data_IF_332400147409
#
_entry.id   IF_332400147409
#
_cell.length_a   1.000
_cell.length_b   1.000
_cell.length_c   1.000
_cell.angle_alpha   90.00
_cell.angle_beta   90.00
_cell.angle_gamma   90.00
#
_symmetry.space_group_name_H-M   'P 1'
#
loop_
_entity.id
_entity.type
_entity.pdbx_description
1 polymer ?
#
# COMPACT_ATOMS: atom_id res chain seq x y z
N UNK A 1 -5.54 -8.26 13.71
CA UNK A 1 -5.24 -7.86 12.95
C UNK A 1 -4.73 -6.07 13.83
N UNK A 2 -3.48 -5.98 13.17
CA UNK A 2 -2.56 -4.91 14.21
C UNK A 2 -2.96 -3.40 13.03
N UNK A 3 -3.13 -3.76 11.91
CA UNK A 3 -3.40 -2.40 11.36
C UNK A 3 -4.86 -2.22 10.94
N UNK A 4 -5.46 -1.15 10.95
CA UNK A 4 -6.74 -0.44 11.09
C UNK A 4 -6.75 -0.44 9.38
N UNK A 5 -5.85 -0.72 8.69
CA UNK A 5 -6.50 -0.91 7.17
C UNK A 5 -7.00 -1.25 5.83
N UNK A 6 -7.87 -2.45 6.72
CA UNK A 6 -8.82 -2.82 5.98
C UNK A 6 -10.43 -1.71 6.09
N UNK A 7 -10.61 -1.07 6.92
CA UNK A 7 -11.18 -0.02 7.26
C UNK A 7 -11.50 1.20 5.97
N UNK A 8 -10.47 1.57 5.91
CA UNK A 8 -9.45 2.67 5.09
C UNK A 8 -9.63 2.01 3.58
N UNK A 9 -9.49 0.58 3.34
CA UNK A 9 -9.19 0.20 2.09
C UNK A 9 -10.58 -0.03 1.47
N UNK A 10 -11.94 -0.26 2.63
CA UNK A 10 -13.07 -0.48 2.18
C UNK A 10 -13.45 0.95 1.71
N UNK A 11 -13.05 1.95 2.64
CA UNK A 11 -13.96 3.38 2.31
C UNK A 11 -13.62 3.36 1.33
N UNK A 12 -11.96 3.47 0.86
CA UNK A 12 -11.62 3.67 -0.46
C UNK A 12 -12.06 2.99 -1.61
N UNK A 13 -12.28 2.01 -1.48
CA UNK A 13 -12.72 1.04 -2.86
C UNK A 13 -14.14 1.55 -3.08
N UNK A 14 -15.43 1.79 -1.97
CA UNK A 14 -16.77 2.46 -2.23
C UNK A 14 -16.17 3.54 -2.74
N UNK A 15 -15.66 4.32 -2.11
CA UNK A 15 -15.67 6.03 -2.72
C UNK A 15 -14.91 5.77 -4.39
N UNK A 16 -14.10 4.96 -4.59
CA UNK A 16 -14.00 5.13 -6.12
C UNK A 16 -14.77 3.81 -7.37
N UNK A 17 -15.21 3.36 -6.27
CA UNK A 17 -16.62 2.69 -7.18
C UNK A 17 -17.94 3.81 -7.81
N UNK A 18 -17.99 4.35 -6.72
CA UNK A 18 -18.95 5.38 -7.20
C UNK A 18 -18.46 6.67 -7.64
N UNK A 19 -17.20 7.07 -7.74
CA UNK A 19 -16.84 7.88 -8.58
C UNK A 19 -16.94 6.82 -10.19
N UNK A 20 -16.68 5.60 -10.11
CA UNK A 20 -16.70 5.24 -11.88
C UNK A 20 -17.77 5.14 -11.97
N UNK A 21 -18.74 5.12 -11.42
CA UNK A 21 -20.27 5.37 -11.53
C UNK A 21 -20.91 6.19 -11.84
N UNK A 22 -20.62 7.19 -11.67
CA UNK A 22 -21.04 8.62 -11.26
C UNK A 22 -20.40 9.40 -12.80
N UNK A 23 -19.17 8.96 -13.39
CA UNK A 23 -18.66 9.47 -14.37
C UNK A 23 -19.08 8.63 -15.42
N UNK A 24 -19.19 7.18 -15.18
CA UNK A 24 -20.39 6.41 -16.39
C UNK A 24 -21.30 7.07 -16.95
N UNK A 25 -22.16 7.54 -15.85
CA UNK A 25 -24.05 8.09 -15.55
C UNK A 25 -23.75 9.22 -16.79
N UNK A 26 -22.38 9.92 -16.35
CA UNK A 26 -22.48 11.39 -16.89
C UNK A 26 -22.12 11.46 -18.42
N UNK A 27 -20.84 10.34 -18.75
CA UNK A 27 -20.16 10.50 -19.84
C UNK A 27 -21.23 9.66 -20.66
N UNK A 28 -21.93 8.71 -20.65
CA UNK A 28 -22.84 7.41 -21.45
C UNK A 28 -24.40 7.40 -21.17
N UNK A 29 -24.68 7.24 -19.95
CA UNK A 29 -25.88 7.54 -19.07
C UNK A 29 -26.63 6.22 -18.98
N UNK A 30 -25.15 4.90 -18.92
CA UNK A 30 -25.07 3.59 -18.82
C UNK A 30 -24.08 3.47 -17.83
N UNK A 31 -24.33 2.14 -17.29
CA UNK A 31 -23.03 1.39 -16.26
C UNK A 31 -23.20 0.38 -16.49
N UNK A 32 -21.03 -0.19 -17.40
CA UNK A 32 -20.90 -0.74 -17.83
C UNK A 32 -19.43 -1.61 -17.46
N UNK A 33 -19.52 -2.76 -17.74
CA UNK A 33 -18.15 -3.26 -17.01
C UNK A 33 -17.06 -2.27 -17.51
N UNK A 34 -17.07 -2.06 -18.94
CA UNK A 34 -16.33 -1.15 -19.07
C UNK A 34 -15.83 -0.04 -17.78
N UNK A 35 -17.00 0.42 -17.58
CA UNK A 35 -16.92 1.81 -17.01
C UNK A 35 -15.85 1.51 -15.57
N UNK A 36 -15.74 -0.10 -15.13
CA UNK A 36 -15.08 -0.15 -14.20
C UNK A 36 -13.47 -0.68 -14.43
N UNK A 37 -12.91 -0.50 -15.62
CA UNK A 37 -11.67 -1.13 -15.76
C UNK A 37 -10.67 0.17 -15.23
N UNK A 38 -10.72 0.99 -15.16
CA UNK A 38 -9.91 1.56 -14.21
C UNK A 38 -9.92 1.60 -13.38
N UNK A 39 -11.25 1.53 -12.52
CA UNK A 39 -11.13 1.14 -11.18
C UNK A 39 -10.52 -0.50 -10.32
N UNK A 40 -10.96 -0.95 -11.08
CA UNK A 40 -10.15 -2.56 -11.16
C UNK A 40 -8.73 -2.68 -11.25
N UNK A 41 -8.31 -1.78 -12.00
CA UNK A 41 -6.48 -1.57 -12.43
C UNK A 41 -6.06 -0.80 -11.33
N UNK A 42 -6.88 -0.08 -10.49
CA UNK A 42 -6.07 1.06 -9.54
C UNK A 42 -6.50 0.05 -8.01
N UNK A 43 -7.51 -0.34 -7.75
CA UNK A 43 -7.41 -1.45 -6.74
C UNK A 43 -6.86 -2.64 -6.82
N UNK A 44 -6.17 -3.48 -7.70
CA UNK A 44 -5.28 -4.04 -8.21
C UNK A 44 -4.15 -3.80 -7.86
N UNK A 45 -3.77 -2.35 -8.05
CA UNK A 45 -2.44 -1.72 -7.99
C UNK A 45 -2.53 -1.66 -6.06
N UNK A 46 -3.49 -1.25 -5.80
CA UNK A 46 -3.15 -1.08 -4.17
C UNK A 46 -3.36 -2.14 -3.23
N UNK A 47 -4.20 -3.32 -3.77
CA UNK A 47 -3.77 -4.23 -3.02
C UNK A 47 -2.56 -5.06 -2.62
N UNK A 48 -2.04 -4.83 -4.49
CA UNK A 48 -0.70 -5.37 -4.19
C UNK A 48 -0.10 -4.39 -3.15
N UNK A 49 0.24 -3.39 -3.38
CA UNK A 49 1.27 -2.58 -2.38
C UNK A 49 0.85 -3.39 -1.28
N UNK A 50 -0.88 -3.32 -0.87
CA UNK A 50 -1.23 -3.94 0.79
C UNK A 50 -0.13 -4.81 0.66
N UNK A 51 -0.05 -6.01 0.20
CA UNK A 51 0.19 -7.50 -0.30
C UNK A 51 2.00 -7.03 0.33
N UNK A 52 2.60 -6.12 -0.55
CA UNK A 52 4.25 -5.91 -0.02
C UNK A 52 4.52 -5.84 1.91
N UNK A 53 3.51 -4.36 1.75
CA UNK A 53 3.48 -4.01 3.27
C UNK A 53 3.54 -5.39 3.74
N UNK A 54 2.24 -5.96 4.32
CA UNK A 54 2.15 -7.02 4.94
C UNK A 54 3.36 -7.93 5.41
N UNK A 55 3.52 -8.21 4.03
CA UNK A 55 4.69 -9.65 3.74
C UNK A 55 5.98 -8.85 4.71
N UNK A 56 6.39 -7.30 4.73
CA UNK A 56 7.53 -6.74 5.05
C UNK A 56 7.44 -6.40 6.36
N UNK A 57 6.40 -6.10 6.63
CA UNK A 57 5.89 -5.43 8.43
C UNK A 57 5.87 -7.03 8.94
N UNK A 58 5.40 -8.19 8.97
CA UNK A 58 5.30 -9.11 9.38
C UNK A 58 6.29 -10.40 9.36
N UNK A 59 7.36 -10.10 9.03
CA UNK A 59 8.68 -10.71 8.85
C UNK A 59 9.43 -10.53 10.23
N UNK A 60 9.66 -11.77 10.67
CA UNK A 60 10.51 -11.76 12.00
C UNK A 60 11.73 -10.96 11.98
N UNK A 61 12.32 -10.69 10.86
CA UNK A 61 13.57 -10.12 11.00
C UNK A 61 13.46 -8.57 10.52
N UNK A 62 11.95 -8.02 10.48
CA UNK A 62 11.62 -6.36 10.68
C UNK A 62 11.99 -6.02 11.95
N UNK A 63 12.60 -5.09 11.94
CA UNK A 63 12.14 -4.17 13.09
C UNK A 63 11.92 -2.54 13.14
N UNK A 64 10.47 -1.93 13.54
CA UNK A 64 10.25 -0.88 12.91
C UNK A 64 11.30 0.59 13.39
N UNK A 65 11.75 0.09 14.53
CA UNK A 65 12.34 1.11 15.29
C UNK A 65 13.72 1.29 14.44
N UNK A 66 14.64 0.13 14.42
CA UNK A 66 15.96 0.34 13.73
C UNK A 66 15.57 0.75 11.95
N UNK A 67 14.03 0.56 11.16
CA UNK A 67 13.94 1.05 10.29
C UNK A 67 13.81 2.61 10.10
N UNK A 68 13.20 2.80 11.33
CA UNK A 68 12.95 4.08 11.33
C UNK A 68 14.16 4.99 11.45
N UNK A 69 15.08 4.78 12.43
CA UNK A 69 16.31 5.20 12.73
C UNK A 69 17.48 5.35 11.71
N UNK A 70 17.01 4.35 10.92
CA UNK A 70 17.78 4.20 9.27
C UNK A 70 17.62 5.63 8.50
N UNK A 71 15.82 5.47 8.28
CA UNK A 71 15.02 6.33 7.37
C UNK A 71 14.23 7.26 7.67
N UNK A 72 14.46 7.96 8.66
CA UNK A 72 13.80 8.97 9.32
C UNK A 72 12.89 9.63 8.74
N UNK A 73 13.51 10.26 7.04
CA UNK A 73 12.95 10.76 6.41
C UNK A 73 11.41 10.44 6.14
N UNK A 74 11.02 8.83 5.86
CA UNK A 74 10.07 7.98 5.11
C UNK A 74 9.29 7.99 6.75
N UNK A 75 9.33 8.58 8.18
CA UNK A 75 7.96 8.48 9.24
C UNK A 75 6.64 8.51 8.42
N UNK A 76 7.06 9.70 8.07
CA UNK A 76 5.39 9.67 7.05
C UNK A 76 4.83 9.11 6.08
N UNK A 77 5.62 8.30 5.39
CA UNK A 77 4.74 7.24 4.64
C UNK A 77 4.55 6.21 5.30
N UNK A 78 5.60 6.04 6.45
CA UNK A 78 5.57 4.36 7.15
C UNK A 78 4.15 4.61 7.72
N UNK A 79 3.44 6.09 8.34
CA UNK A 79 2.26 6.50 8.89
C UNK A 79 1.05 6.01 8.18
N UNK A 80 1.08 6.63 7.17
CA UNK A 80 0.04 6.41 6.27
C UNK A 80 0.06 5.10 5.71
N UNK A 81 1.22 4.34 5.39
CA UNK A 81 1.25 2.94 5.12
C UNK A 81 0.39 1.94 6.24
N UNK A 82 0.70 2.33 7.78
CA UNK A 82 0.43 1.77 8.57
C UNK A 82 -1.27 2.03 8.97
N UNK A 83 -2.07 2.75 8.40
CA UNK A 83 -3.58 3.66 8.26
C UNK A 83 -3.81 2.77 6.83
N UNK A 84 -3.25 2.14 5.88
CA UNK A 84 -4.00 1.55 4.94
C UNK A 84 -4.00 2.03 3.92
N UNK A 85 -3.22 3.66 3.04
CA UNK A 85 -3.18 4.25 2.79
C UNK A 85 -2.33 4.48 1.41
N UNK A 86 -2.35 2.68 0.74
CA UNK A 86 -1.89 2.24 -0.30
C UNK A 86 -2.50 2.99 -1.61
N UNK A 87 -2.85 4.03 -1.43
CA UNK A 87 -2.81 4.46 -2.94
C UNK A 87 -2.12 5.88 -3.04
N UNK A 88 -1.55 6.27 -1.97
CA UNK A 88 -0.51 7.00 -1.70
C UNK A 88 0.87 6.69 -2.47
N UNK A 89 2.02 7.53 -2.97
CA UNK A 89 3.04 7.30 -3.25
C UNK A 89 3.98 6.47 -2.16
N UNK A 90 4.28 5.54 -2.17
CA UNK A 90 5.29 4.39 -1.14
C UNK A 90 5.78 4.05 -1.89
N UNK A 91 6.24 4.30 -3.16
CA UNK A 91 7.44 3.72 -3.58
C UNK A 91 8.88 4.09 -3.29
N UNK A 92 8.96 5.09 -2.57
CA UNK A 92 10.27 5.41 -1.62
C UNK A 92 10.19 4.60 -0.42
N UNK A 93 9.24 4.30 -0.09
CA UNK A 93 8.89 3.22 1.47
C UNK A 93 9.52 1.89 1.10
N UNK A 94 8.72 1.33 -0.28
CA UNK A 94 9.14 0.27 -1.08
C UNK A 94 10.63 -0.33 -0.91
N UNK A 95 11.34 1.24 -1.60
CA UNK A 95 12.90 0.48 -1.85
C UNK A 95 13.78 0.43 -0.84
N UNK A 96 13.58 1.57 0.16
CA UNK A 96 13.94 1.36 1.59
C UNK A 96 14.16 0.60 2.31
N UNK A 97 12.34 -0.62 2.28
CA UNK A 97 12.26 -1.75 2.96
C UNK A 97 13.26 -2.87 2.34
N UNK A 98 13.52 -2.77 0.80
CA UNK A 98 14.07 -3.93 0.37
C UNK A 98 15.45 -3.83 0.85
N UNK A 99 16.24 -2.49 0.03
CA UNK A 99 17.23 -1.80 0.72
C UNK A 99 17.83 -2.81 2.03
N UNK A 100 16.58 -1.91 3.59
CA UNK A 100 17.22 -2.52 4.54
C UNK A 100 16.90 -4.28 5.05
N UNK A 101 15.97 -4.98 4.30
CA UNK A 101 15.99 -6.52 4.40
C UNK A 101 17.30 -6.90 3.81
N UNK A 102 17.90 -6.35 2.37
CA UNK A 102 19.22 -7.10 2.31
C UNK A 102 20.59 -6.67 3.10
N UNK A 103 19.90 -6.12 3.81
CA UNK A 103 21.07 -5.31 5.09
C UNK A 103 21.15 -6.18 6.10
N UNK A 104 19.72 -6.58 6.18
CA UNK A 104 19.80 -7.58 7.67
C UNK A 104 20.26 -8.96 7.58
N UNK A 105 20.07 -9.30 6.21
CA UNK A 105 20.73 -10.56 5.26
C UNK A 105 22.14 -10.64 5.50
N UNK A 106 22.33 -9.50 4.91
CA UNK A 106 24.07 -9.42 4.87
C UNK A 106 24.87 -9.51 6.62
N UNK A 107 24.04 -8.92 7.61
CA UNK A 107 24.41 -8.88 8.82
C UNK A 107 24.64 -10.33 9.10
N UNK A 108 23.82 -11.31 9.26
CA UNK A 108 22.75 -12.62 9.80
C UNK A 108 23.86 -13.93 8.87
N UNK A 109 24.67 -13.40 7.54
CA UNK A 109 25.54 -14.86 7.73
C UNK A 109 26.55 -14.18 8.15
N UNK A 110 27.03 -15.59 8.86
CA UNK A 110 28.03 -16.12 9.88
C UNK A 110 29.23 -15.60 9.26
N UNK A 111 30.24 -15.04 9.33
CA UNK A 111 31.52 -14.82 8.98
C UNK A 111 32.23 -15.81 9.12
#
# INVERSE_FOLDING_TARGET
PVFSSGVFLALKSGEMAADAIHQALEQTGRVTAAAFTNYERDLHWALKQFRQLVLAFYSESFNFGAFIRAYPELHPRLVDALVGNVFADLQPLFDALEEFSARGHDTQTPA
#
